data_IF_299545258332
#
_entry.id   IF_299545258332
#
_cell.length_a   1.000
_cell.length_b   1.000
_cell.length_c   1.000
_cell.angle_alpha   90.00
_cell.angle_beta   90.00
_cell.angle_gamma   90.00
#
_symmetry.space_group_name_H-M   'P 1'
#
loop_
_entity.id
_entity.type
_entity.pdbx_description
1 polymer ?
#
# COMPACT_ATOMS: atom_id res chain seq x y z
N UNK A 1 35.22 -20.94 10.05
CA UNK A 1 34.52 -20.50 7.85
C UNK A 1 33.98 -19.24 8.11
N UNK A 2 34.72 -18.44 7.09
CA UNK A 2 33.92 -16.96 6.85
C UNK A 2 33.04 -17.35 6.16
N UNK A 3 31.81 -16.74 6.76
CA UNK A 3 30.37 -16.88 5.79
C UNK A 3 30.38 -15.68 4.53
N UNK A 4 30.06 -15.68 3.07
CA UNK A 4 30.02 -15.08 2.53
C UNK A 4 29.32 -14.02 3.06
N UNK A 5 30.17 -12.34 2.74
CA UNK A 5 29.43 -11.29 3.48
C UNK A 5 28.25 -10.69 3.09
N UNK A 6 27.68 -11.48 1.87
CA UNK A 6 26.64 -11.22 1.32
C UNK A 6 25.35 -11.92 1.64
N UNK A 7 25.07 -11.05 3.08
CA UNK A 7 23.85 -11.60 3.91
C UNK A 7 22.50 -10.75 2.99
N UNK A 8 22.15 -11.37 2.61
CA UNK A 8 20.80 -10.35 1.84
C UNK A 8 20.05 -10.90 2.66
N UNK A 9 19.50 -9.74 3.15
CA UNK A 9 17.97 -9.47 3.76
C UNK A 9 16.60 -9.59 2.93
N UNK A 10 15.68 -10.34 3.60
CA UNK A 10 14.78 -10.84 2.95
C UNK A 10 13.80 -9.49 2.54
N UNK A 11 13.50 -9.63 1.05
CA UNK A 11 12.44 -8.96 0.74
C UNK A 11 10.94 -9.15 0.79
N UNK A 12 9.86 -9.13 1.02
CA UNK A 12 8.32 -9.80 1.23
C UNK A 12 7.65 -8.97 0.58
N UNK A 13 6.63 -9.20 -0.36
CA UNK A 13 5.80 -8.51 -1.06
C UNK A 13 4.04 -8.89 0.01
N UNK A 14 3.49 -8.17 0.63
CA UNK A 14 2.40 -8.39 1.55
C UNK A 14 1.19 -7.86 0.82
N UNK A 15 -0.20 -8.58 0.46
CA UNK A 15 -0.85 -7.64 -0.53
C UNK A 15 -2.35 -8.07 0.49
N UNK A 16 -3.01 -7.35 0.27
CA UNK A 16 -4.89 -7.47 0.43
C UNK A 16 -5.43 -6.84 -0.90
N UNK A 17 -6.96 -7.34 -0.54
CA UNK A 17 -7.42 -7.00 -2.11
C UNK A 17 -8.83 -6.09 -1.37
N UNK A 18 -9.15 -4.92 -1.54
CA UNK A 18 -10.21 -4.16 -1.00
C UNK A 18 -11.28 -4.68 -2.41
N UNK A 19 -12.79 -4.71 -1.92
CA UNK A 19 -13.70 -4.98 -2.74
C UNK A 19 -14.12 -3.15 -3.71
N UNK A 20 -13.92 -2.43 -3.09
CA UNK A 20 -13.94 -0.91 -3.47
C UNK A 20 -13.19 -0.13 -2.78
N UNK A 21 -12.60 1.12 -3.95
CA UNK A 21 -11.56 1.76 -3.87
C UNK A 21 -12.83 2.87 -4.31
N UNK A 22 -14.04 3.01 -4.68
CA UNK A 22 -14.53 4.35 -5.18
C UNK A 22 -15.96 4.10 -4.56
N UNK A 23 -17.39 3.93 -4.66
CA UNK A 23 -18.35 4.31 -4.10
C UNK A 23 -18.53 3.36 -2.99
N UNK A 24 -18.83 3.86 -1.58
CA UNK A 24 -18.45 3.24 -0.27
C UNK A 24 -17.10 2.38 -0.01
N UNK A 25 -15.58 2.91 0.05
CA UNK A 25 -14.68 2.64 -0.22
C UNK A 25 -14.55 1.91 1.45
N UNK A 26 -13.56 0.99 0.75
CA UNK A 26 -13.37 -0.32 2.24
C UNK A 26 -11.51 -0.63 2.48
N UNK A 27 -11.43 0.09 3.75
CA UNK A 27 -10.21 -0.12 3.96
C UNK A 27 -9.32 -1.28 4.38
N UNK A 28 -7.96 -1.94 4.14
CA UNK A 28 -7.35 -2.95 4.59
C UNK A 28 -6.56 -2.88 5.21
N UNK A 29 -6.04 -4.15 6.06
CA UNK A 29 -5.29 -3.99 6.57
C UNK A 29 -4.31 -5.31 6.51
N UNK A 30 -3.06 -5.03 6.48
CA UNK A 30 -1.80 -6.22 6.47
C UNK A 30 -0.92 -6.43 7.45
N UNK A 31 -0.58 -7.38 8.08
CA UNK A 31 -0.34 -7.77 9.26
C UNK A 31 1.45 -7.72 8.91
N UNK A 32 2.20 -6.92 9.37
CA UNK A 32 3.87 -7.11 9.34
C UNK A 32 3.81 -8.88 9.57
N UNK A 33 4.78 -9.52 8.92
CA UNK A 33 5.38 -10.64 9.47
C UNK A 33 6.59 -10.74 10.01
N UNK A 34 7.42 -9.52 10.01
CA UNK A 34 8.53 -9.66 10.78
C UNK A 34 9.43 -8.23 10.55
N UNK A 35 10.15 -7.88 12.07
CA UNK A 35 10.50 -6.61 11.86
C UNK A 35 11.01 -6.30 10.42
N UNK A 36 10.59 -5.01 9.84
CA UNK A 36 11.36 -4.78 8.27
C UNK A 36 11.37 -3.35 8.55
N UNK A 37 11.74 -2.62 7.47
CA UNK A 37 11.27 -1.48 7.19
C UNK A 37 10.48 -1.41 5.71
N UNK A 38 9.80 -0.39 5.93
CA UNK A 38 8.56 0.08 4.94
C UNK A 38 9.34 0.34 3.54
N UNK A 39 9.16 -0.11 2.37
CA UNK A 39 10.12 0.03 1.36
C UNK A 39 9.12 0.94 -0.38
N UNK A 40 8.05 0.43 0.00
CA UNK A 40 6.87 0.75 -0.76
C UNK A 40 5.66 0.31 -0.59
N UNK A 41 4.81 1.37 -1.62
CA UNK A 41 3.11 0.99 -1.07
C UNK A 41 2.82 1.35 -2.18
N UNK A 42 1.71 -0.17 -2.73
CA UNK A 42 1.13 0.64 -4.14
C UNK A 42 0.03 0.05 -4.14
N UNK A 43 -0.84 0.59 -4.87
CA UNK A 43 -2.41 -0.21 -4.98
C UNK A 43 -2.59 -0.19 -6.78
N UNK A 44 -3.23 -1.04 -7.00
CA UNK A 44 -3.54 -1.49 -8.32
C UNK A 44 -4.90 -1.45 -8.46
N UNK A 45 -5.41 -0.57 -9.10
CA UNK A 45 -6.91 -0.49 -9.48
C UNK A 45 -7.39 -1.73 -10.55
N UNK A 46 -8.47 -2.32 -10.06
CA UNK A 46 -9.22 -3.36 -10.83
C UNK A 46 -10.33 -2.85 -11.61
N UNK A 47 -10.63 -1.62 -12.03
CA UNK A 47 -11.66 -0.86 -12.62
C UNK A 47 -10.91 0.58 -13.18
N UNK A 48 -12.02 1.17 -13.92
CA UNK A 48 -11.98 2.66 -14.10
C UNK A 48 -12.34 3.45 -12.90
N UNK A 49 -11.75 4.87 -13.13
CA UNK A 49 -11.61 5.55 -11.96
C UNK A 49 -12.71 6.55 -12.87
N UNK A 50 -13.59 7.11 -12.47
CA UNK A 50 -14.45 7.70 -13.46
C UNK A 50 -14.88 9.21 -13.08
N UNK A 51 -14.47 9.34 -11.42
CA UNK A 51 -15.44 10.61 -11.35
C UNK A 51 -14.44 11.82 -10.72
N UNK A 52 -13.32 11.08 -9.74
CA UNK A 52 -12.46 11.99 -9.08
C UNK A 52 -11.02 11.09 -9.00
N UNK A 53 -10.09 12.08 -8.20
CA UNK A 53 -9.06 10.64 -7.89
C UNK A 53 -9.12 10.50 -6.65
N UNK A 54 -8.50 8.95 -6.53
CA UNK A 54 -8.21 7.91 -5.41
C UNK A 54 -7.46 8.17 -4.79
N UNK A 55 -7.98 9.34 -3.22
CA UNK A 55 -6.16 9.31 -2.25
C UNK A 55 -6.49 8.06 -1.35
N UNK A 56 -5.20 7.07 -1.23
CA UNK A 56 -5.29 5.98 -0.28
C UNK A 56 -4.32 6.31 0.70
N UNK A 57 -5.00 6.55 1.94
CA UNK A 57 -4.01 6.96 3.57
C UNK A 57 -3.46 5.63 3.49
N UNK A 58 -2.42 5.66 4.21
CA UNK A 58 -1.41 4.80 4.73
C UNK A 58 -0.97 4.96 6.37
N UNK A 59 -1.03 4.00 7.21
CA UNK A 59 -0.60 3.92 8.52
C UNK A 59 0.21 3.03 8.73
N UNK A 60 0.97 3.11 9.91
CA UNK A 60 1.15 2.10 10.70
C UNK A 60 0.67 2.23 12.01
N UNK A 61 0.14 0.93 12.60
CA UNK A 61 -1.21 1.28 13.76
C UNK A 61 -1.78 2.47 14.22
N UNK A 62 -1.92 3.20 12.88
CA UNK A 62 -2.99 4.28 13.20
C UNK A 62 -2.35 5.36 12.74
N UNK A 63 -1.05 5.57 12.74
CA UNK A 63 0.01 6.85 12.59
C UNK A 63 -0.20 6.86 11.24
N UNK A 64 -0.30 7.67 10.43
CA UNK A 64 0.26 8.15 9.23
C UNK A 64 1.73 7.66 9.24
N UNK A 65 2.15 7.08 7.98
CA UNK A 65 3.52 6.92 7.10
C UNK A 65 3.58 8.08 6.58
N UNK A 66 4.66 8.71 6.61
CA UNK A 66 5.47 9.88 6.04
C UNK A 66 5.08 9.42 4.54
N UNK A 67 4.67 10.24 3.60
CA UNK A 67 4.30 10.69 2.42
C UNK A 67 2.90 10.34 2.11
N UNK A 68 2.47 9.54 2.88
CA UNK A 68 0.64 9.73 3.03
C UNK A 68 -0.05 10.92 2.47
N UNK A 69 -1.06 11.05 2.01
CA UNK A 69 -1.76 9.72 1.27
C UNK A 69 -0.97 9.80 -0.24
N UNK A 70 -0.86 8.46 -1.00
CA UNK A 70 -0.93 9.08 -2.30
C UNK A 70 -2.06 8.38 -3.05
N UNK A 71 -1.81 9.23 -4.69
CA UNK A 71 -3.54 9.29 -5.29
C UNK A 71 -3.41 8.44 -6.78
N UNK A 72 -4.35 7.52 -6.79
CA UNK A 72 -4.79 6.93 -8.32
C UNK A 72 -5.52 7.80 -8.91
N UNK A 73 -4.71 8.73 -9.56
CA UNK A 73 -5.96 9.62 -10.50
C UNK A 73 -6.49 9.55 -11.70
N UNK A 74 -8.20 10.01 -11.51
CA UNK A 74 -8.96 9.95 -12.91
C UNK A 74 -8.12 9.46 -14.22
N UNK A 75 -7.32 10.37 -14.25
CA UNK A 75 -6.82 10.85 -15.49
C UNK A 75 -6.12 10.08 -16.15
N UNK A 76 -6.15 9.24 -16.68
CA UNK A 76 -5.64 8.06 -16.94
C UNK A 76 -5.98 6.98 -16.60
N UNK A 77 -6.86 6.97 -15.69
CA UNK A 77 -7.52 5.39 -15.03
C UNK A 77 -8.21 4.52 -15.86
N UNK A 78 -7.67 3.24 -15.83
CA UNK A 78 -8.00 1.89 -16.49
C UNK A 78 -7.80 0.90 -15.57
N UNK A 79 -8.23 -0.45 -15.89
CA UNK A 79 -8.16 -1.26 -15.54
C UNK A 79 -6.27 -1.49 -15.44
N UNK A 80 -6.18 -2.00 -14.33
CA UNK A 80 -4.60 -2.41 -14.09
C UNK A 80 -3.39 -0.73 -13.93
N UNK A 81 -4.33 0.46 -13.88
CA UNK A 81 -3.55 1.08 -13.35
C UNK A 81 -3.07 1.33 -11.88
N UNK A 82 -1.63 1.26 -11.76
CA UNK A 82 -0.99 1.58 -11.10
C UNK A 82 -0.57 2.79 -10.01
N UNK A 83 -0.91 2.86 -8.71
CA UNK A 83 -0.04 4.11 -8.20
C UNK A 83 0.90 3.57 -6.62
N UNK A 84 1.95 4.13 -6.78
CA UNK A 84 2.89 3.74 -5.61
C UNK A 84 3.33 5.07 -5.02
N UNK A 85 3.96 4.77 -3.44
CA UNK A 85 4.32 5.54 -2.07
C UNK A 85 5.58 4.75 -2.08
N UNK A 86 6.86 5.76 -2.12
CA UNK A 86 8.01 5.44 -0.91
C UNK A 86 7.99 6.37 0.30
N UNK A 87 7.89 5.71 1.06
CA UNK A 87 8.30 6.83 2.56
C UNK A 87 9.20 7.61 2.29
N UNK A 88 8.89 8.66 2.38
CA UNK A 88 10.19 10.03 3.01
C UNK A 88 11.09 9.74 3.63
N UNK A 89 10.77 9.01 4.56
CA UNK A 89 11.82 8.40 6.05
C UNK A 89 11.78 7.03 6.08
N UNK A 90 12.39 6.96 6.85
CA UNK A 90 12.32 5.34 7.52
C UNK A 90 11.39 4.91 7.81
N UNK A 91 10.89 4.32 7.59
CA UNK A 91 9.48 3.29 8.52
C UNK A 91 9.75 2.49 9.17
N UNK A 92 9.75 2.09 10.19
CA UNK A 92 10.67 0.54 10.63
C UNK A 92 8.87 -0.15 11.27
N UNK A 93 9.04 -1.29 11.11
CA UNK A 93 7.88 -2.05 12.14
C UNK A 93 8.25 -3.33 12.14
N UNK A 94 7.76 -3.63 13.16
CA UNK A 94 7.78 -4.67 13.92
C UNK A 94 6.63 -6.12 13.42
N UNK A 95 7.01 -7.57 14.11
CA UNK A 95 6.04 -8.37 14.08
C UNK A 95 4.67 -7.94 14.38
N UNK A 96 3.50 -8.35 13.99
CA UNK A 96 2.08 -8.09 13.90
C UNK A 96 1.72 -6.53 14.09
N UNK A 97 2.68 -5.98 13.69
CA UNK A 97 2.08 -4.49 13.17
C UNK A 97 1.15 -4.51 12.40
N UNK A 98 0.06 -3.20 12.12
CA UNK A 98 -0.46 -3.77 10.90
C UNK A 98 -0.46 -2.03 10.66
N UNK A 99 -0.29 -2.41 8.92
CA UNK A 99 -0.57 -1.17 7.90
C UNK A 99 -1.50 -1.40 7.45
N UNK A 100 -2.67 -0.29 7.25
CA UNK A 100 -3.57 0.15 6.94
C UNK A 100 -3.89 1.04 5.39
N UNK A 101 -4.81 0.44 4.86
CA UNK A 101 -4.67 1.43 3.61
C UNK A 101 -6.57 1.83 3.42
N UNK A 102 -6.23 3.05 3.40
CA UNK A 102 -7.97 3.77 3.54
C UNK A 102 -7.88 4.50 1.86
N UNK A 103 -8.82 4.02 1.18
CA UNK A 103 -9.00 5.01 0.14
C UNK A 103 -10.56 5.67 0.35
N UNK A 104 -10.09 6.84 -0.02
CA UNK A 104 -11.45 8.20 -0.18
C UNK A 104 -11.13 8.92 -1.50
N UNK A 105 -12.58 9.33 -1.74
CA UNK A 105 -12.66 10.53 -2.53
C UNK A 105 -12.72 10.02 -4.01
N UNK A 106 -12.56 8.84 -4.59
CA UNK A 106 -13.02 8.55 -5.78
C UNK A 106 -14.66 8.30 -5.49
N UNK A 107 -15.19 8.28 -6.73
CA UNK A 107 -16.58 8.43 -6.91
C UNK A 107 -17.24 7.63 -7.87
N UNK A 108 -18.66 6.99 -7.50
CA UNK A 108 -19.28 6.25 -8.92
C UNK A 108 -19.33 4.80 -8.78
N UNK A 109 -19.37 3.89 -9.02
CA UNK A 109 -19.39 2.57 -8.84
C UNK A 109 -18.22 2.07 -7.68
N UNK A 110 -18.37 0.60 -7.50
CA UNK A 110 -17.21 -0.02 -6.70
C UNK A 110 -16.21 -0.29 -7.78
N UNK A 111 -14.81 -0.59 -7.24
CA UNK A 111 -14.01 -0.68 -8.10
C UNK A 111 -13.09 -1.31 -6.70
N UNK A 112 -12.53 -2.03 -7.47
CA UNK A 112 -12.19 -3.49 -6.85
C UNK A 112 -10.12 -3.05 -6.84
N UNK A 113 -9.70 -2.57 -5.77
CA UNK A 113 -7.90 -2.87 -5.94
C UNK A 113 -7.06 -3.77 -5.08
N UNK A 114 -6.08 -3.53 -5.59
CA UNK A 114 -5.02 -4.71 -4.94
C UNK A 114 -4.23 -3.47 -4.14
N UNK A 115 -3.72 -3.60 -2.84
CA UNK A 115 -3.27 -3.18 -2.22
C UNK A 115 -1.76 -3.72 -2.28
N UNK A 116 0.09 -3.34 -2.04
CA UNK A 116 0.78 -4.27 -1.57
C UNK A 116 1.72 -3.21 -0.75
N UNK A 117 2.28 -4.16 0.17
CA UNK A 117 3.40 -3.21 0.77
C UNK A 117 4.81 -3.92 0.82
N UNK A 118 5.56 -3.71 0.14
CA UNK A 118 7.26 -4.14 0.15
C UNK A 118 8.25 -3.61 0.97
N UNK A 119 8.12 -4.97 1.89
CA UNK A 119 8.71 -5.18 3.49
C UNK A 119 10.39 -5.41 3.53
N UNK A 120 10.95 -4.80 3.87
CA UNK A 120 12.51 -5.34 3.78
C UNK A 120 12.98 -5.43 5.13
N UNK A 121 13.39 -6.75 5.89
CA UNK A 121 13.64 -7.11 6.77
C UNK A 121 15.02 -6.49 7.63
N UNK A 122 14.67 -5.92 8.80
CA UNK A 122 15.80 -5.38 9.09
C UNK A 122 16.42 -5.97 10.41
#
# INVERSE_FOLDING_TARGET
MAYPSTHKLTVVHVSAHSPSIGASPVAEYLRVPFRCSIEKLTAVANGSITTADCSIAVALNGAAISGSPFTLPVAGAGVGQVASMTPTAKSYANEDDTISFTPSGASGANIPATFTAVLKQA
#
